data_IF_001486078083
#
_entry.id   IF_001486078083
#
_cell.length_a   1.000
_cell.length_b   1.000
_cell.length_c   1.000
_cell.angle_alpha   90.00
_cell.angle_beta   90.00
_cell.angle_gamma   90.00
#
_symmetry.space_group_name_H-M   'P 1'
#
loop_
_entity.id
_entity.type
_entity.pdbx_description
1 polymer ?
#
# COMPACT_ATOMS: atom_id res chain seq x y z
N UNK A 1 11.85 12.16 -16.68
CA UNK A 1 11.38 11.08 -15.69
C UNK A 1 10.89 10.00 -17.04
N UNK A 2 11.13 8.52 -16.32
CA UNK A 2 10.67 7.76 -17.24
C UNK A 2 8.55 7.62 -17.09
N UNK A 3 8.01 7.42 -17.56
CA UNK A 3 6.50 7.19 -17.09
C UNK A 3 6.30 6.03 -16.70
N UNK A 4 5.23 6.16 -15.61
CA UNK A 4 5.29 4.76 -14.81
C UNK A 4 4.49 3.80 -16.08
N UNK A 5 5.34 2.31 -15.66
CA UNK A 5 5.17 1.17 -16.51
C UNK A 5 3.70 0.80 -16.22
N UNK A 6 2.65 1.07 -16.17
CA UNK A 6 1.22 0.56 -16.05
C UNK A 6 0.83 -0.38 -16.62
N UNK A 7 1.07 -0.97 -17.65
CA UNK A 7 0.70 -2.18 -18.37
C UNK A 7 1.25 -3.24 -17.03
N UNK A 8 2.94 -2.94 -16.80
CA UNK A 8 3.61 -3.78 -16.43
C UNK A 8 2.82 -4.48 -15.06
N UNK A 9 2.52 -3.54 -14.43
CA UNK A 9 2.36 -2.89 -13.16
C UNK A 9 1.32 -3.89 -12.82
N UNK A 10 -0.01 -4.02 -14.04
CA UNK A 10 -1.70 -4.03 -14.11
C UNK A 10 -0.93 -5.23 -14.37
N UNK A 11 -0.40 -6.37 -15.11
CA UNK A 11 -0.04 -7.63 -15.36
C UNK A 11 0.21 -8.32 -14.32
N UNK A 12 1.33 -7.84 -13.59
CA UNK A 12 1.91 -8.06 -12.56
C UNK A 12 0.84 -8.58 -11.46
N UNK A 13 0.22 -7.30 -11.13
CA UNK A 13 -1.02 -7.20 -10.35
C UNK A 13 -2.56 -7.88 -10.15
N UNK A 14 -2.86 -8.37 -11.66
CA UNK A 14 -3.80 -9.47 -11.93
C UNK A 14 -2.80 -10.90 -11.36
N UNK A 15 -1.91 -10.98 -11.68
CA UNK A 15 -0.99 -12.73 -11.33
C UNK A 15 -0.93 -12.84 -9.55
N UNK A 16 -0.51 -11.38 -9.17
CA UNK A 16 -0.69 -11.93 -7.76
C UNK A 16 -1.70 -12.20 -7.16
N UNK A 17 -1.68 -13.27 -6.19
CA UNK A 17 -2.86 -13.73 -5.21
C UNK A 17 -2.98 -13.03 -4.31
N UNK A 18 -1.54 -12.97 -3.20
CA UNK A 18 -1.52 -12.71 -1.70
C UNK A 18 -0.70 -11.89 -2.07
N UNK A 19 -1.68 -10.55 -1.62
CA UNK A 19 -0.73 -9.21 -1.51
C UNK A 19 -0.23 -8.80 0.06
N UNK A 20 0.62 -8.29 -0.21
CA UNK A 20 0.85 -7.73 1.57
C UNK A 20 0.60 -5.81 1.28
N UNK A 21 -0.31 -5.22 1.70
CA UNK A 21 -0.18 -3.65 1.59
C UNK A 21 0.42 -3.21 3.16
N UNK A 22 1.59 -2.17 3.09
CA UNK A 22 2.10 -1.88 4.44
C UNK A 22 2.24 -0.56 4.21
N UNK A 23 2.22 0.18 5.18
CA UNK A 23 2.68 1.50 5.31
C UNK A 23 4.04 1.96 6.54
N UNK A 24 4.08 2.87 6.60
CA UNK A 24 5.45 4.14 7.99
C UNK A 24 5.30 3.80 9.20
N UNK A 25 6.17 3.36 9.84
CA UNK A 25 6.18 3.46 11.34
C UNK A 25 5.61 4.92 11.92
N UNK A 26 4.72 5.09 13.10
CA UNK A 26 3.93 5.67 13.19
C UNK A 26 2.97 6.48 12.52
N UNK A 27 2.23 5.49 12.13
CA UNK A 27 1.08 5.87 10.92
C UNK A 27 0.07 7.06 11.23
N UNK A 28 -0.06 7.93 10.45
CA UNK A 28 -1.57 9.01 10.32
C UNK A 28 -2.75 8.31 9.87
N UNK A 29 -3.99 9.37 9.51
CA UNK A 29 -4.76 9.23 8.89
C UNK A 29 -4.21 8.63 7.36
N UNK A 30 -3.41 9.25 6.47
CA UNK A 30 -3.25 9.05 4.71
C UNK A 30 -2.50 7.59 4.94
N UNK A 31 -1.34 7.00 5.93
CA UNK A 31 -1.08 6.00 5.86
C UNK A 31 -2.47 4.73 6.31
N UNK A 32 -3.21 5.09 7.42
CA UNK A 32 -4.02 3.98 7.93
C UNK A 32 -4.79 3.98 6.61
N UNK A 33 -5.28 5.50 6.18
CA UNK A 33 -6.67 5.47 4.59
C UNK A 33 -5.93 4.99 3.65
N UNK A 34 -4.72 4.41 3.66
CA UNK A 34 -4.45 3.96 1.93
C UNK A 34 -4.15 2.81 2.23
N UNK A 35 -3.98 2.47 3.54
CA UNK A 35 -3.70 0.72 3.48
C UNK A 35 -4.97 -0.11 3.56
N UNK A 36 -5.89 0.15 4.30
CA UNK A 36 -7.44 0.25 4.25
C UNK A 36 -8.24 0.29 2.83
N UNK A 37 -7.92 1.09 2.19
CA UNK A 37 -8.42 1.71 1.07
C UNK A 37 -8.40 0.90 -0.01
N UNK A 38 -7.26 0.45 0.13
CA UNK A 38 -5.82 -0.27 -0.82
C UNK A 38 -6.44 -1.60 -0.74
N UNK A 39 -6.48 -1.88 0.57
CA UNK A 39 -6.98 -3.77 1.09
C UNK A 39 -8.26 -3.71 0.75
N UNK A 40 -9.01 -3.04 0.74
CA UNK A 40 -10.65 -3.18 0.18
C UNK A 40 -10.41 -3.53 -0.98
N UNK A 41 -10.18 -3.04 -2.20
CA UNK A 41 -10.06 -2.75 -3.51
C UNK A 41 -9.78 -4.02 -3.64
N UNK A 42 -8.17 -4.34 -3.44
CA UNK A 42 -7.27 -5.82 -3.77
C UNK A 42 -8.43 -6.89 -3.06
N UNK A 43 -9.24 -7.14 -1.90
CA UNK A 43 -9.96 -7.91 -1.70
C UNK A 43 -11.08 -8.37 -2.57
N UNK A 44 -11.54 -7.15 -2.73
CA UNK A 44 -12.90 -7.27 -3.78
C UNK A 44 -12.74 -7.47 -4.97
N UNK A 45 -11.59 -7.70 -5.74
CA UNK A 45 -10.98 -8.12 -6.34
C UNK A 45 -10.66 -9.32 -6.38
N UNK A 46 -10.52 -9.82 -5.00
CA UNK A 46 -10.47 -11.67 -4.80
C UNK A 46 -9.44 -12.07 -4.66
N UNK A 47 -8.39 -11.09 -4.01
CA UNK A 47 -7.03 -10.94 -3.41
C UNK A 47 -6.66 -11.98 -1.91
N UNK A 48 -6.20 -12.44 -1.74
CA UNK A 48 -5.74 -12.79 -0.44
C UNK A 48 -5.01 -11.15 0.27
N UNK A 49 -5.22 -10.62 1.32
CA UNK A 49 -4.75 -9.66 1.45
C UNK A 49 -4.01 -9.34 2.80
N UNK A 50 -2.77 -9.14 3.40
CA UNK A 50 -2.41 -9.16 4.23
C UNK A 50 -1.95 -7.04 4.73
N UNK A 51 -2.79 -6.80 5.39
CA UNK A 51 -2.44 -5.37 5.98
C UNK A 51 -1.38 -5.22 7.11
N UNK A 52 -0.22 -4.44 7.56
CA UNK A 52 0.26 -4.48 7.76
C UNK A 52 0.59 -3.15 8.78
N UNK A 53 1.18 -2.51 9.58
CA UNK A 53 1.59 -1.48 10.15
C UNK A 53 2.78 -1.54 12.22
N UNK A 54 3.57 -1.65 11.33
CA UNK A 54 4.81 -1.76 12.54
C UNK A 54 4.03 -1.58 13.96
N UNK A 55 3.67 -0.33 14.43
CA UNK A 55 3.23 0.13 15.34
C UNK A 55 1.24 -0.14 15.59
N UNK A 56 1.03 -0.62 14.65
CA UNK A 56 -0.55 -0.18 14.85
C UNK A 56 -0.95 0.63 14.33
N UNK A 57 -2.52 0.74 14.75
CA UNK A 57 -3.39 1.44 14.44
C UNK A 57 -3.40 2.60 15.22
N UNK A 58 -3.32 3.85 15.16
CA UNK A 58 -3.55 4.68 16.42
C UNK A 58 -5.04 4.73 17.27
N UNK A 59 -4.85 5.37 17.75
CA UNK A 59 -6.07 5.01 18.82
C UNK A 59 -7.66 5.77 18.10
N UNK A 60 -7.19 7.00 17.68
CA UNK A 60 -8.08 7.51 17.00
C UNK A 60 -8.38 7.68 16.05
N UNK A 61 -7.86 6.36 15.48
CA UNK A 61 -8.23 5.67 13.79
C UNK A 61 -8.88 4.57 13.98
N UNK A 62 -8.80 3.91 14.99
CA UNK A 62 -9.15 2.29 15.18
C UNK A 62 -11.02 2.04 15.04
N UNK A 63 -11.61 3.33 14.68
CA UNK A 63 -12.87 3.05 14.61
C UNK A 63 -13.37 3.00 13.39
N UNK A 64 -12.13 3.58 12.21
CA UNK A 64 -12.20 3.01 10.90
C UNK A 64 -12.83 1.29 10.66
N UNK A 65 -13.59 1.10 9.85
CA UNK A 65 -14.02 -0.37 9.50
C UNK A 65 -12.60 -1.02 8.87
N UNK A 66 -12.61 -2.40 9.10
CA UNK A 66 -11.04 -3.17 8.94
C UNK A 66 -9.85 -2.47 9.30
N UNK A 67 -9.85 -1.54 10.21
CA UNK A 67 -8.79 -1.23 11.38
C UNK A 67 -8.21 -2.64 11.90
N UNK A 68 -9.00 -3.40 12.64
CA UNK A 68 -9.08 -4.78 13.30
C UNK A 68 -8.01 -5.90 12.62
N UNK A 69 -8.18 -5.17 11.26
CA UNK A 69 -7.57 -6.69 10.50
C UNK A 69 -6.07 -6.45 10.38
N UNK A 70 -5.44 -5.12 10.80
CA UNK A 70 -4.03 -4.74 10.40
C UNK A 70 -3.13 -5.12 11.59
N UNK A 71 -2.76 -5.98 11.17
CA UNK A 71 -2.06 -6.93 11.95
C UNK A 71 -0.33 -5.75 12.08
N UNK A 72 0.50 -5.86 13.48
CA UNK A 72 1.94 -5.45 13.34
C UNK A 72 3.03 -5.63 12.30
N UNK A 73 2.75 -6.87 11.52
CA UNK A 73 4.05 -7.12 10.68
C UNK A 73 2.78 -8.13 9.33
N UNK A 74 3.14 -7.88 8.06
CA UNK A 74 2.53 -8.95 7.42
C UNK A 74 2.65 -10.30 7.43
N UNK A 75 1.91 -11.06 7.17
CA UNK A 75 1.09 -12.46 7.66
C UNK A 75 0.74 -13.34 6.66
N UNK A 76 1.35 -14.59 6.50
CA UNK A 76 1.46 -15.69 6.06
C UNK A 76 2.39 -15.51 4.87
N UNK A 77 2.18 -16.74 3.62
CA UNK A 77 2.80 -16.14 2.25
C UNK A 77 2.56 -14.76 1.16
N UNK A 78 3.78 -14.26 1.03
CA UNK A 78 2.73 -13.22 -0.13
C UNK A 78 3.59 -13.11 -1.17
N UNK A 79 3.21 -12.85 -2.48
CA UNK A 79 3.65 -12.96 -3.81
C UNK A 79 3.79 -11.36 -4.26
N UNK A 80 3.44 -10.47 -3.86
CA UNK A 80 3.29 -8.97 -3.80
C UNK A 80 2.95 -8.24 -2.74
N UNK A 81 4.52 -7.46 -2.60
CA UNK A 81 4.56 -6.64 -1.63
C UNK A 81 4.04 -4.90 -2.39
N UNK A 82 2.64 -4.38 -1.70
CA UNK A 82 3.13 -2.76 -2.22
C UNK A 82 3.13 -2.48 -0.55
N UNK A 83 3.93 -1.03 -0.92
CA UNK A 83 4.39 -0.23 0.33
C UNK A 83 3.82 1.24 -0.11
N UNK A 84 2.98 1.74 1.03
CA UNK A 84 2.19 3.37 0.52
C UNK A 84 2.41 3.89 1.30
N UNK A 85 2.76 5.21 0.93
CA UNK A 85 2.68 6.60 2.00
C UNK A 85 4.21 6.10 3.19
N UNK A 86 5.33 5.70 2.39
CA UNK A 86 6.65 5.58 2.80
C UNK A 86 7.61 6.46 1.87
N UNK A 87 8.41 7.23 1.95
CA UNK A 87 9.09 7.80 1.34
C UNK A 87 10.54 7.02 1.30
N UNK A 88 11.14 5.81 2.34
CA UNK A 88 11.91 5.51 2.52
C UNK A 88 11.90 4.12 2.71
N UNK A 89 12.52 2.78 2.53
CA UNK A 89 12.77 1.81 3.11
C UNK A 89 12.61 1.34 4.53
N UNK A 90 13.37 2.11 4.92
CA UNK A 90 13.51 2.86 7.02
C UNK A 90 12.08 2.66 7.75
N UNK A 91 11.36 3.63 6.93
CA UNK A 91 9.92 4.00 7.20
C UNK A 91 9.05 2.68 7.41
N UNK A 92 8.92 1.97 7.23
CA UNK A 92 8.20 0.92 6.73
C UNK A 92 8.42 0.02 8.11
N UNK A 93 9.96 0.20 8.71
CA UNK A 93 9.86 -0.23 10.20
C UNK A 93 9.91 -1.83 9.94
N UNK A 94 9.39 -2.76 11.27
CA UNK A 94 9.42 -4.37 11.38
C UNK A 94 8.19 -4.76 10.70
N UNK A 95 7.40 -4.07 9.98
CA UNK A 95 6.03 -4.59 9.40
C UNK A 95 6.72 -5.71 8.13
N UNK A 96 7.74 -5.23 7.32
CA UNK A 96 8.34 -5.96 6.71
C UNK A 96 9.81 -6.93 6.82
N UNK A 97 10.32 -8.27 6.82
CA UNK A 97 11.31 -8.47 6.74
C UNK A 97 12.45 -7.19 6.10
N UNK A 98 13.83 -6.87 7.06
CA UNK A 98 14.83 -6.02 6.36
C UNK A 98 14.91 -6.75 4.65
N UNK A 99 15.03 -7.91 4.64
CA UNK A 99 15.20 -8.90 2.55
C UNK A 99 14.20 -8.72 1.98
N UNK A 100 13.14 -8.33 2.48
CA UNK A 100 11.96 -8.08 1.61
C UNK A 100 12.05 -7.30 0.45
N UNK A 101 11.36 -7.49 -0.86
CA UNK A 101 11.87 -6.96 -2.05
C UNK A 101 10.38 -6.17 -2.11
N UNK A 102 10.23 -5.30 -2.28
CA UNK A 102 8.86 -4.10 -2.46
C UNK A 102 8.96 -3.98 -3.78
N UNK A 103 7.62 -4.50 -4.18
CA UNK A 103 7.18 -4.72 -5.50
C UNK A 103 7.28 -3.69 -6.09
N UNK A 104 5.95 -2.54 -4.93
CA UNK A 104 5.37 -1.21 -6.22
C UNK A 104 5.35 -0.31 -4.38
N UNK A 105 5.79 0.99 -4.72
CA UNK A 105 5.69 1.99 -3.34
C UNK A 105 4.55 2.57 -4.34
N UNK A 106 3.78 3.26 -3.57
CA UNK A 106 3.16 4.24 -4.05
C UNK A 106 2.80 5.70 -3.40
N UNK A 107 3.25 7.12 -3.13
CA UNK A 107 3.83 7.82 -2.46
C UNK A 107 3.48 9.24 -3.00
N UNK A 108 3.46 9.99 -2.00
CA UNK A 108 3.36 11.69 -2.41
C UNK A 108 4.58 12.21 -1.90
N UNK A 109 5.48 11.95 -1.20
CA UNK A 109 6.41 12.47 -0.46
C UNK A 109 7.39 13.19 -1.58
N UNK A 110 8.04 14.41 -1.66
CA UNK A 110 9.03 14.67 -2.45
C UNK A 110 10.72 14.32 -2.07
N UNK A 111 10.60 13.53 -0.73
CA UNK A 111 11.76 13.21 -0.33
C UNK A 111 11.88 11.39 -0.89
N UNK A 112 11.03 11.26 -1.39
CA UNK A 112 10.87 9.73 -1.65
C UNK A 112 12.34 8.97 -2.72
N UNK A 113 12.50 8.06 -1.73
CA UNK A 113 13.98 7.07 -2.16
C UNK A 113 13.63 6.24 -3.26
N UNK A 114 12.81 5.77 -4.01
CA UNK A 114 12.22 4.99 -5.26
C UNK A 114 13.01 3.59 -5.39
N UNK A 115 12.69 2.88 -3.47
CA UNK A 115 13.72 2.24 -3.05
C UNK A 115 12.51 0.94 -3.66
N UNK A 116 11.92 0.80 -4.21
CA UNK A 116 10.67 -0.19 -5.04
C UNK A 116 11.45 -0.82 -6.41
N UNK A 117 10.52 -1.89 -7.07
CA UNK A 117 10.99 -2.12 -8.31
C UNK A 117 10.51 -1.42 -9.03
N UNK A 118 8.87 -0.95 -8.53
CA UNK A 118 8.21 0.36 -9.15
C UNK A 118 7.60 1.36 -8.16
N UNK A 119 7.83 2.37 -8.23
CA UNK A 119 7.50 3.85 -7.70
C UNK A 119 6.49 4.32 -8.57
N UNK A 120 5.51 4.61 -7.77
CA UNK A 120 4.18 5.72 -8.17
C UNK A 120 4.56 6.80 -7.64
N UNK A 121 4.81 8.13 -7.70
CA UNK A 121 5.20 8.94 -6.92
C UNK A 121 4.77 10.20 -7.25
N UNK A 122 3.86 10.63 -6.80
CA UNK A 122 3.13 11.87 -7.17
C UNK A 122 3.27 13.15 -6.38
N UNK A 123 4.34 13.94 -6.12
CA UNK A 123 4.78 14.78 -5.25
C UNK A 123 3.80 16.29 -5.22
N UNK A 124 2.46 16.43 -6.14
CA UNK A 124 2.22 17.14 -6.08
C UNK A 124 0.09 16.97 -5.52
N UNK A 125 0.23 15.90 -5.02
CA UNK A 125 -1.14 15.18 -4.60
C UNK A 125 -0.86 15.84 -3.20
N UNK A 126 -2.19 15.89 -2.89
CA UNK A 126 -2.16 16.18 -1.05
C UNK A 126 -2.02 15.06 -0.34
N UNK A 127 -2.11 14.16 -0.60
CA UNK A 127 -2.24 13.07 0.07
C UNK A 127 -1.83 11.39 -1.04
N UNK A 128 -1.13 10.23 -0.41
CA UNK A 128 -1.29 9.24 -1.12
C UNK A 128 -2.81 8.61 -1.16
N UNK A 129 -3.42 8.43 -0.32
CA UNK A 129 -4.89 8.30 -0.69
C UNK A 129 -5.37 9.01 -1.79
N UNK A 130 -5.00 9.99 -1.88
CA UNK A 130 -5.41 10.75 -3.34
C UNK A 130 -4.65 10.10 -4.77
N UNK A 131 -3.43 10.15 -4.56
CA UNK A 131 -2.89 9.01 -5.52
C UNK A 131 -3.84 7.52 -6.15
N UNK A 132 -4.25 7.00 -4.40
CA UNK A 132 -4.66 5.70 -4.75
C UNK A 132 -6.02 5.83 -5.49
N UNK A 133 -6.87 6.48 -5.54
CA UNK A 133 -7.80 7.23 -5.99
C UNK A 133 -7.97 6.36 -7.69
N UNK A 134 -6.62 7.77 -8.38
CA UNK A 134 -6.39 7.25 -9.77
C UNK A 134 -5.96 5.77 -9.71
N UNK A 135 -5.00 5.40 -8.66
CA UNK A 135 -4.09 4.13 -9.13
C UNK A 135 -5.26 3.00 -9.93
N UNK A 136 -6.25 3.15 -8.12
CA UNK A 136 -7.23 2.22 -8.48
C UNK A 136 -8.15 2.15 -9.10
N UNK A 137 -9.25 2.96 -10.17
CA UNK A 137 -9.41 3.39 -11.13
C UNK A 137 -8.60 3.09 -11.93
N UNK A 138 -7.29 3.08 -12.32
CA UNK A 138 -5.98 3.05 -13.74
C UNK A 138 -6.03 1.39 -13.54
N UNK A 139 -6.19 0.63 -12.61
CA UNK A 139 -6.34 -0.67 -12.50
C UNK A 139 -7.35 -1.26 -12.59
N UNK A 140 -8.23 -0.93 -12.25
CA UNK A 140 -9.56 -1.75 -12.82
C UNK A 140 -10.24 -1.85 -11.66
N UNK A 141 -9.68 -1.93 -10.32
CA UNK A 141 -9.81 -2.45 -9.22
C UNK A 141 -11.62 -2.17 -9.09
N UNK A 142 -12.47 -2.63 -8.19
CA UNK A 142 -13.19 -2.82 -7.88
C UNK A 142 -13.57 -2.11 -6.23
N UNK A 143 -14.37 -1.00 -6.06
CA UNK A 143 -14.56 -0.81 -4.86
C UNK A 143 -15.80 -1.00 -4.12
N UNK A 144 -15.65 -1.80 -2.84
CA UNK A 144 -17.35 -1.85 -2.51
C UNK A 144 -18.19 -0.22 -2.75
N UNK A 145 -19.20 -0.69 -3.06
CA UNK A 145 -20.43 0.27 -2.81
C UNK A 145 -21.00 -0.49 -1.37
N UNK A 146 -20.90 0.29 -0.18
CA UNK A 146 -21.63 0.77 1.01
C UNK A 146 -22.40 -0.23 1.08
#
# INVERSE_FOLDING_TARGET
MREFPWGEVRQALRVAQRVAVVSHVRPDGDAVGSVLGLGWALRTAGKQVSLALADGVPFNLRHLPGAEDIAPQVTGEVDWVIVVDASDRGRVGTALPAEAVVDLNIDHHKTNTAYARYNLVNPEAVSTTAVLVEFIAEMGLPLPQE
#
